data_IF_233456025254
#
_entry.id   IF_233456025254
#
_cell.length_a   1.000
_cell.length_b   1.000
_cell.length_c   1.000
_cell.angle_alpha   90.00
_cell.angle_beta   90.00
_cell.angle_gamma   90.00
#
_symmetry.space_group_name_H-M   'P 1'
#
loop_
_entity.id
_entity.type
_entity.pdbx_description
1 polymer ?
#
# COMPACT_ATOMS: atom_id res chain seq x y z
N UNK A 1 -25.57 -2.30 72.61
CA UNK A 1 -24.69 -1.34 72.44
C UNK A 1 -24.02 -1.49 70.52
N UNK A 2 -23.66 -0.38 69.80
CA UNK A 2 -23.36 0.14 68.49
C UNK A 2 -21.64 -0.48 68.78
N UNK A 3 -22.04 -1.43 67.63
CA UNK A 3 -20.96 -1.13 67.13
C UNK A 3 -20.79 -1.71 65.31
N UNK A 4 -20.88 -0.38 64.66
CA UNK A 4 -20.60 -0.61 63.32
C UNK A 4 -19.02 -0.64 63.16
N UNK A 5 -18.35 -1.23 62.01
CA UNK A 5 -17.42 -0.77 60.85
C UNK A 5 -16.87 -2.38 60.34
N UNK A 6 -16.71 -1.88 58.93
CA UNK A 6 -15.68 -2.62 57.96
C UNK A 6 -16.26 -3.59 56.85
N UNK A 7 -17.22 -2.78 55.82
CA UNK A 7 -17.41 -3.18 54.52
C UNK A 7 -17.07 -2.76 53.57
N UNK A 8 -15.79 -1.83 53.41
CA UNK A 8 -14.67 -0.82 52.35
C UNK A 8 -13.33 -1.77 51.77
N UNK A 9 -13.36 -2.78 52.18
CA UNK A 9 -11.93 -3.18 51.86
C UNK A 9 -11.85 -4.32 51.06
N UNK A 10 -12.84 -4.28 50.08
CA UNK A 10 -12.66 -5.61 48.78
C UNK A 10 -13.03 -5.22 47.64
N UNK A 11 -13.03 -3.88 46.93
CA UNK A 11 -12.91 -3.43 45.81
C UNK A 11 -11.74 -3.29 44.77
N UNK A 12 -10.51 -3.49 45.86
CA UNK A 12 -9.75 -3.18 44.94
C UNK A 12 -8.53 -3.86 44.38
N UNK A 13 -9.04 -5.04 44.77
CA UNK A 13 -8.29 -6.76 43.70
C UNK A 13 -8.48 -6.63 42.39
N UNK A 14 -9.44 -6.42 41.62
CA UNK A 14 -9.82 -6.45 40.56
C UNK A 14 -9.20 -5.81 39.24
N UNK A 15 -8.80 -4.72 39.99
CA UNK A 15 -7.68 -3.43 39.05
C UNK A 15 -6.75 -4.33 38.31
N UNK A 16 -5.93 -4.90 39.44
CA UNK A 16 -4.53 -5.13 39.74
C UNK A 16 -4.12 -6.45 38.30
N UNK A 17 -5.00 -6.70 38.02
CA UNK A 17 -4.96 -7.95 36.96
C UNK A 17 -4.94 -7.77 35.50
N UNK A 18 -6.05 -6.54 35.67
CA UNK A 18 -6.39 -5.91 34.18
C UNK A 18 -4.91 -5.55 34.09
N UNK A 19 -4.17 -4.68 34.46
CA UNK A 19 -2.52 -4.45 34.06
C UNK A 19 -1.87 -5.16 33.87
N UNK A 20 -1.65 -6.01 34.50
CA UNK A 20 -0.89 -7.64 33.38
C UNK A 20 -1.68 -8.34 32.67
N UNK A 21 -2.64 -8.46 32.53
CA UNK A 21 -2.90 -8.79 31.48
C UNK A 21 -2.78 -8.14 29.76
N UNK A 22 -2.46 -6.48 30.22
CA UNK A 22 -2.21 -5.73 28.86
C UNK A 22 -0.57 -5.91 28.54
N UNK A 23 0.32 -6.58 29.07
CA UNK A 23 1.64 -6.78 28.77
C UNK A 23 1.93 -7.50 27.86
N UNK A 24 0.85 -8.31 27.57
CA UNK A 24 0.85 -9.81 26.55
C UNK A 24 0.34 -9.16 25.10
N UNK A 25 0.55 -8.03 24.51
CA UNK A 25 1.20 -7.66 23.30
C UNK A 25 1.84 -8.84 22.75
N UNK A 26 2.03 -9.53 21.69
CA UNK A 26 2.67 -10.19 20.88
C UNK A 26 3.56 -8.64 20.12
N UNK A 27 4.81 -8.43 20.20
CA UNK A 27 5.88 -7.59 19.83
C UNK A 27 5.14 -7.79 18.16
N UNK A 28 4.52 -7.00 17.57
CA UNK A 28 4.11 -6.53 16.90
C UNK A 28 5.41 -6.85 15.57
N UNK A 29 4.99 -8.18 15.28
CA UNK A 29 6.30 -8.65 14.31
C UNK A 29 6.89 -7.46 13.62
N UNK A 30 7.98 -7.31 13.95
CA UNK A 30 9.07 -6.46 13.22
C UNK A 30 9.33 -7.14 11.81
N UNK A 31 8.26 -6.85 10.72
CA UNK A 31 8.77 -7.02 9.26
C UNK A 31 9.78 -7.14 8.77
N UNK A 32 10.99 -8.40 9.04
CA UNK A 32 11.94 -8.39 8.58
C UNK A 32 12.14 -7.86 7.44
N UNK A 33 11.94 -7.09 6.77
CA UNK A 33 12.13 -6.20 5.02
C UNK A 33 13.55 -6.86 4.92
N UNK A 34 14.08 -8.09 4.65
CA UNK A 34 14.59 -9.14 4.10
C UNK A 34 15.20 -7.76 3.03
N UNK A 35 16.39 -7.05 2.89
CA UNK A 35 16.41 -6.35 1.26
C UNK A 35 16.58 -7.40 0.16
N UNK A 36 15.50 -7.29 -0.23
CA UNK A 36 15.38 -8.51 -1.74
C UNK A 36 17.08 -8.01 -2.29
N UNK A 37 17.42 -9.24 -2.48
CA UNK A 37 18.75 -9.25 -3.05
C UNK A 37 18.58 -9.03 -4.44
N UNK A 38 19.33 -8.31 -4.90
CA UNK A 38 19.65 -8.17 -6.68
C UNK A 38 19.23 -9.07 -7.23
N UNK A 39 18.81 -10.06 -7.33
CA UNK A 39 18.35 -11.26 -8.00
C UNK A 39 17.78 -11.12 -9.75
N UNK A 40 17.93 -11.74 -10.69
CA UNK A 40 17.62 -11.15 -12.29
C UNK A 40 16.23 -10.94 -12.64
N UNK A 41 15.33 -11.36 -11.12
CA UNK A 41 14.39 -11.21 -11.52
C UNK A 41 13.29 -9.93 -11.01
N UNK A 42 14.71 -9.28 -10.30
CA UNK A 42 13.97 -7.90 -10.20
C UNK A 42 14.07 -6.75 -10.84
N UNK A 43 12.70 -6.35 -10.98
CA UNK A 43 12.22 -5.25 -12.38
C UNK A 43 12.01 -4.21 -11.27
N UNK A 44 12.54 -2.89 -11.82
CA UNK A 44 12.41 -1.19 -11.78
C UNK A 44 12.35 -0.71 -12.59
N UNK A 45 11.00 0.11 -12.89
CA UNK A 45 10.80 0.53 -13.93
C UNK A 45 10.30 1.94 -13.52
N UNK A 46 10.39 3.32 -14.24
CA UNK A 46 9.77 4.21 -14.00
C UNK A 46 9.40 4.90 -15.20
N UNK A 47 8.39 5.17 -15.91
CA UNK A 47 7.58 5.49 -17.14
C UNK A 47 7.07 6.84 -16.87
N UNK A 48 6.86 8.36 -17.55
CA UNK A 48 6.47 9.48 -17.00
C UNK A 48 6.06 9.88 -18.83
N UNK A 49 4.80 10.36 -18.95
CA UNK A 49 4.11 10.59 -20.55
C UNK A 49 3.42 11.99 -19.97
N UNK A 50 4.01 12.79 -20.72
CA UNK A 50 2.88 14.21 -20.64
C UNK A 50 1.97 14.09 -22.22
N UNK A 51 0.56 14.09 -21.80
CA UNK A 51 -0.23 14.29 -22.46
C UNK A 51 -1.44 15.82 -22.51
N UNK A 52 -2.19 15.82 -23.83
CA UNK A 52 -3.11 17.14 -23.60
C UNK A 52 -4.43 16.65 -22.60
N UNK A 53 -4.75 17.56 -22.46
CA UNK A 53 -5.91 17.77 -20.94
C UNK A 53 -7.24 16.89 -21.69
N UNK A 54 -7.53 17.30 -23.28
CA UNK A 54 -8.55 16.55 -23.52
C UNK A 54 -8.52 14.89 -23.13
N UNK A 55 -7.21 14.04 -23.50
CA UNK A 55 -7.32 12.78 -22.87
C UNK A 55 -7.30 12.29 -21.27
N UNK A 56 -6.98 13.06 -20.67
CA UNK A 56 -7.00 13.06 -18.83
C UNK A 56 -8.22 12.12 -18.66
N UNK A 57 -9.49 12.29 -19.09
CA UNK A 57 -10.43 11.13 -18.70
C UNK A 57 -10.48 9.89 -19.64
N UNK A 58 -9.47 9.50 -20.85
CA UNK A 58 -8.99 8.73 -21.46
C UNK A 58 -8.23 7.75 -20.65
N UNK A 59 -7.78 8.70 -20.04
CA UNK A 59 -6.13 7.82 -18.97
C UNK A 59 -6.66 7.23 -17.75
N UNK A 60 -7.62 8.62 -17.27
CA UNK A 60 -7.82 8.02 -16.00
C UNK A 60 -8.57 6.31 -16.11
N UNK A 61 -9.76 6.31 -17.13
CA UNK A 61 -10.69 5.38 -17.61
C UNK A 61 -9.50 4.09 -17.73
N UNK A 62 -8.54 4.38 -18.52
CA UNK A 62 -7.50 3.20 -18.55
C UNK A 62 -6.83 2.59 -17.32
N UNK A 63 -6.03 3.88 -16.54
CA UNK A 63 -5.80 3.11 -15.56
C UNK A 63 -6.71 2.58 -14.65
N UNK A 64 -8.26 2.96 -14.39
CA UNK A 64 -9.38 2.03 -13.45
C UNK A 64 -9.73 1.11 -14.26
N UNK A 65 -9.46 0.11 -15.54
CA UNK A 65 -9.47 -1.20 -16.25
C UNK A 65 -8.55 -1.38 -15.91
N UNK A 66 -7.19 -1.49 -15.98
CA UNK A 66 -6.02 -1.64 -15.83
C UNK A 66 -5.60 -2.41 -14.40
N UNK A 67 -5.56 -1.20 -13.66
CA UNK A 67 -4.93 -1.49 -12.20
C UNK A 67 -6.03 -1.72 -10.72
N UNK A 68 -5.88 -2.25 -10.22
CA UNK A 68 -7.17 -3.05 -9.24
C UNK A 68 -6.83 -1.52 -8.23
N UNK A 69 -8.28 -1.24 -7.50
CA UNK A 69 -8.03 -0.13 -6.93
C UNK A 69 -8.41 1.21 -7.43
N UNK A 70 -7.89 1.19 -9.13
CA UNK A 70 -8.24 2.81 -9.32
C UNK A 70 -7.42 3.83 -9.41
N UNK A 71 -7.85 5.38 -9.26
CA UNK A 71 -6.88 6.19 -9.12
C UNK A 71 -7.81 6.76 -7.66
N UNK A 72 -7.13 7.58 -6.89
CA UNK A 72 -7.82 8.13 -5.54
C UNK A 72 -7.90 9.28 -5.99
N UNK A 73 -9.13 10.59 -5.28
CA UNK A 73 -9.21 11.60 -5.44
C UNK A 73 -8.13 12.31 -5.52
N UNK A 74 -6.79 12.08 -5.16
CA UNK A 74 -5.24 12.77 -5.07
C UNK A 74 -4.66 12.69 -6.66
N UNK A 75 -5.64 11.56 -7.87
CA UNK A 75 -4.53 11.65 -8.92
C UNK A 75 -3.24 10.26 -8.43
N UNK A 76 -3.44 9.59 -7.32
CA UNK A 76 -2.53 8.64 -6.98
C UNK A 76 -3.37 7.02 -6.75
N UNK A 77 -2.38 6.39 -6.89
CA UNK A 77 -2.70 5.11 -6.71
C UNK A 77 -1.63 4.36 -6.51
N UNK A 78 -1.95 3.68 -5.44
CA UNK A 78 -0.07 2.52 -4.68
C UNK A 78 -0.95 1.15 -3.84
N UNK A 79 -0.15 0.58 -4.62
CA UNK A 79 -0.41 -1.28 -3.99
C UNK A 79 -0.16 -1.53 -2.92
N UNK A 80 1.42 -0.76 -2.54
CA UNK A 80 1.65 -1.48 -1.35
C UNK A 80 2.35 0.33 -0.70
N UNK A 81 1.96 0.76 0.52
CA UNK A 81 2.77 1.93 1.36
C UNK A 81 3.90 2.12 1.31
N UNK A 82 4.44 1.08 1.22
CA UNK A 82 6.28 1.23 1.19
C UNK A 82 7.08 1.07 0.02
N UNK A 83 7.84 2.32 0.01
CA UNK A 83 8.75 1.92 -1.48
C UNK A 83 9.79 0.83 -1.44
N UNK A 84 9.82 0.60 -0.08
CA UNK A 84 10.54 -0.68 0.18
C UNK A 84 10.40 -1.28 0.26
N UNK A 85 8.73 -1.75 0.13
CA UNK A 85 8.15 -3.14 -0.07
C UNK A 85 8.99 -4.12 -1.55
N UNK A 86 9.23 -5.57 -1.32
CA UNK A 86 9.62 -6.31 -2.61
C UNK A 86 8.81 -5.94 -3.83
N UNK A 87 7.14 -5.87 -4.06
CA UNK A 87 6.92 -5.13 -4.60
C UNK A 87 5.82 -4.07 -4.23
N UNK A 88 5.83 -2.88 -5.54
CA UNK A 88 5.49 -1.55 -5.54
C UNK A 88 5.41 -1.32 -6.45
N UNK A 89 3.75 -0.52 -6.59
CA UNK A 89 3.51 0.74 -7.89
C UNK A 89 3.35 1.60 -7.52
N UNK A 90 3.21 2.77 -8.10
CA UNK A 90 2.63 3.89 -8.14
C UNK A 90 2.66 4.46 -9.09
N UNK A 91 0.97 5.18 -9.71
CA UNK A 91 0.47 5.72 -10.11
C UNK A 91 0.23 7.40 -10.12
N UNK A 92 0.98 8.32 -10.46
CA UNK A 92 0.48 9.44 -10.32
C UNK A 92 -0.22 9.98 -11.35
N UNK A 93 -1.25 10.51 -11.72
CA UNK A 93 -2.26 10.97 -12.25
C UNK A 93 -2.33 12.63 -12.32
N UNK A 94 -1.15 13.32 -13.11
CA UNK A 94 -1.54 14.74 -12.89
C UNK A 94 -2.54 15.28 -14.13
N UNK A 95 -2.77 17.10 -13.98
CA UNK A 95 -3.47 17.42 -14.93
C UNK A 95 -3.13 17.24 -16.71
N UNK A 96 -1.92 17.22 -16.78
CA UNK A 96 -1.11 16.34 -18.36
C UNK A 96 -0.31 16.04 -18.28
N UNK A 97 0.19 15.15 -17.28
CA UNK A 97 1.19 14.22 -16.91
C UNK A 97 0.80 12.55 -15.94
N UNK A 98 1.28 11.87 -16.68
CA UNK A 98 1.18 10.61 -15.73
C UNK A 98 2.66 9.67 -15.35
N UNK A 99 2.90 9.60 -14.25
CA UNK A 99 4.11 8.30 -13.93
C UNK A 99 3.95 7.22 -13.65
N UNK A 100 4.27 6.28 -13.91
CA UNK A 100 4.30 5.17 -13.85
C UNK A 100 5.49 4.95 -12.97
N UNK A 101 5.59 4.11 -11.74
CA UNK A 101 6.79 3.55 -10.87
C UNK A 101 6.00 2.22 -10.93
N UNK A 102 7.14 1.24 -11.03
CA UNK A 102 7.03 -0.06 -10.77
C UNK A 102 8.64 -0.82 -9.92
N UNK A 103 8.22 -1.74 -8.96
CA UNK A 103 9.42 -2.13 -8.35
C UNK A 103 8.92 -3.47 -7.87
N UNK A 104 9.29 -4.79 -8.58
CA UNK A 104 8.71 -5.61 -8.30
C UNK A 104 9.99 -7.12 -8.57
N UNK A 105 9.66 -8.66 -8.17
CA UNK A 105 10.57 -9.41 -8.05
C UNK A 105 9.03 -10.66 -8.93
N UNK A 106 9.47 -10.39 -10.42
CA UNK A 106 9.00 -11.26 -11.48
C UNK A 106 8.84 -13.04 -11.58
N UNK A 107 9.94 -13.21 -10.74
CA UNK A 107 9.93 -14.65 -10.61
C UNK A 107 8.67 -15.38 -9.73
N UNK A 108 7.92 -14.89 -8.51
CA UNK A 108 7.45 -15.38 -8.19
C UNK A 108 5.37 -14.91 -7.95
N UNK A 109 5.08 -13.79 -8.64
CA UNK A 109 4.09 -13.11 -9.02
C UNK A 109 3.94 -12.24 -10.17
N UNK A 110 3.56 -12.31 -11.27
CA UNK A 110 3.70 -12.24 -12.80
C UNK A 110 2.47 -11.22 -12.97
N UNK A 111 1.41 -11.15 -12.13
CA UNK A 111 -0.19 -10.29 -12.75
C UNK A 111 0.12 -9.32 -12.14
N UNK A 112 0.89 -8.94 -11.24
CA UNK A 112 1.09 -7.19 -10.95
C UNK A 112 1.57 -6.15 -11.75
N UNK A 113 2.96 -7.16 -12.15
CA UNK A 113 3.98 -6.68 -13.30
C UNK A 113 3.32 -6.58 -14.62
N UNK A 114 2.21 -8.07 -14.77
CA UNK A 114 1.61 -8.04 -16.37
C UNK A 114 0.03 -6.71 -16.49
N UNK A 115 -0.30 -6.39 -15.58
CA UNK A 115 -1.46 -5.55 -15.49
C UNK A 115 -0.29 -3.92 -15.59
N UNK A 116 0.26 -4.09 -14.91
CA UNK A 116 1.66 -2.51 -15.21
C UNK A 116 1.84 -2.72 -16.80
N UNK A 117 2.58 -3.62 -17.21
CA UNK A 117 2.89 -3.43 -18.69
C UNK A 117 2.18 -3.40 -19.95
N UNK A 118 0.83 -4.23 -19.26
CA UNK A 118 -0.57 -4.18 -20.21
C UNK A 118 -0.87 -2.09 -20.37
N UNK A 119 -0.80 -1.90 -18.84
CA UNK A 119 -1.66 -0.31 -18.42
C UNK A 119 -0.77 0.23 -19.46
N UNK A 120 0.87 0.63 -19.35
CA UNK A 120 1.90 1.34 -19.95
C UNK A 120 2.05 0.93 -21.47
N UNK A 121 1.56 0.18 -21.95
CA UNK A 121 1.55 -0.27 -23.33
C UNK A 121 0.29 -0.02 -24.23
N UNK A 122 -0.64 0.21 -23.32
CA UNK A 122 -1.91 0.75 -23.90
C UNK A 122 -2.13 2.17 -23.99
N UNK A 123 -0.97 3.15 -23.09
CA UNK A 123 -0.80 4.29 -22.52
C UNK A 123 0.17 5.25 -23.81
N UNK A 124 1.05 3.79 -24.49
CA UNK A 124 1.83 3.93 -25.55
C UNK A 124 1.37 4.47 -26.63
N UNK A 125 0.46 3.05 -27.28
CA UNK A 125 -0.53 3.69 -27.90
C UNK A 125 -1.92 4.50 -27.82
N UNK A 126 -1.95 4.75 -26.85
CA UNK A 126 -2.72 6.39 -26.89
C UNK A 126 -2.44 7.63 -27.02
N UNK A 127 -0.83 7.17 -26.82
CA UNK A 127 -0.19 8.94 -26.78
C UNK A 127 0.72 8.54 -28.32
N UNK A 128 0.19 7.75 -28.62
CA UNK A 128 1.51 7.46 -30.56
C UNK A 128 2.88 7.52 -29.79
N UNK A 129 3.41 6.62 -28.65
CA UNK A 129 4.86 6.65 -28.83
C UNK A 129 5.31 5.01 -28.41
#
# INVERSE_FOLDING_TARGET
>A
MKRTLQFSLLLLLPAALIVLLARQQPASAKIHYQPVSDTTCLVKHENTYDFPDSLRKKINALIEDKVAGGIEEKGITTWENSPDAPEYYQIVLRKNKVTIKYKGTICQDKLIAENIDACTAELKKLLNR
#
